data_IF_181414637428
#
_entry.id   IF_181414637428
#
_cell.length_a   1.000
_cell.length_b   1.000
_cell.length_c   1.000
_cell.angle_alpha   90.00
_cell.angle_beta   90.00
_cell.angle_gamma   90.00
#
_symmetry.space_group_name_H-M   'P 1'
#
loop_
_entity.id
_entity.type
_entity.pdbx_description
1 polymer ?
#
# COMPACT_ATOMS: atom_id res chain seq x y z
N UNK A 1 5.42 -8.14 -7.98
CA UNK A 1 6.88 -7.40 -8.84
C UNK A 1 7.75 -6.95 -7.63
N UNK A 2 8.92 -7.59 -8.25
CA UNK A 2 10.60 -6.68 -7.30
C UNK A 2 10.81 -5.14 -7.85
N UNK A 3 11.27 -4.23 -7.10
CA UNK A 3 11.55 -3.46 -7.26
C UNK A 3 13.28 -2.69 -6.52
N UNK A 4 13.86 -2.61 -7.27
CA UNK A 4 14.22 -2.75 -8.37
C UNK A 4 14.12 -3.69 -9.60
N UNK A 5 13.90 -4.05 -10.80
CA UNK A 5 13.74 -5.34 -11.54
C UNK A 5 14.86 -5.97 -11.56
N UNK A 6 16.34 -5.61 -11.46
CA UNK A 6 17.45 -6.21 -11.27
C UNK A 6 17.15 -7.06 -10.20
N UNK A 7 16.81 -6.72 -9.07
CA UNK A 7 17.14 -7.29 -7.97
C UNK A 7 16.63 -8.07 -7.97
N UNK A 8 15.63 -8.67 -8.98
CA UNK A 8 14.52 -10.06 -9.11
C UNK A 8 15.45 -10.99 -10.15
N UNK A 9 16.28 -10.85 -10.63
CA UNK A 9 17.50 -11.52 -11.49
C UNK A 9 18.72 -11.42 -10.79
N UNK A 10 19.42 -11.01 -10.13
CA UNK A 10 20.41 -10.65 -9.57
C UNK A 10 20.69 -11.16 -8.17
N UNK A 11 19.66 -11.44 -6.84
CA UNK A 11 19.16 -11.71 -5.39
C UNK A 11 18.51 -13.06 -5.68
N UNK A 12 19.18 -13.95 -4.76
CA UNK A 12 18.65 -15.90 -4.70
C UNK A 12 16.89 -14.95 -4.10
N UNK A 13 15.88 -16.01 -4.47
CA UNK A 13 14.74 -15.83 -4.03
C UNK A 13 14.60 -16.76 -2.68
N UNK A 14 14.57 -16.05 -1.53
CA UNK A 14 14.01 -16.62 -0.41
C UNK A 14 12.74 -16.76 0.61
N UNK A 15 11.93 -15.48 -0.16
CA UNK A 15 11.01 -15.97 0.74
C UNK A 15 9.88 -15.19 -0.17
N UNK A 16 8.22 -15.68 -0.05
CA UNK A 16 6.56 -14.93 -0.30
C UNK A 16 6.54 -13.87 0.12
N UNK A 17 5.40 -13.60 0.16
CA UNK A 17 4.80 -12.53 0.93
C UNK A 17 4.69 -13.15 2.45
N UNK A 18 4.17 -14.13 2.58
CA UNK A 18 3.76 -14.92 4.04
C UNK A 18 4.59 -16.13 4.39
N UNK A 19 5.61 -16.41 3.83
CA UNK A 19 6.53 -17.58 3.93
C UNK A 19 7.76 -17.57 3.12
N UNK A 20 8.88 -18.00 4.38
CA UNK A 20 9.87 -18.10 4.04
C UNK A 20 10.90 -19.31 4.06
N UNK A 21 11.82 -19.96 3.14
CA UNK A 21 12.70 -21.10 3.09
C UNK A 21 13.34 -20.74 4.21
N UNK A 22 13.63 -20.76 5.10
CA UNK A 22 14.66 -20.33 6.14
C UNK A 22 15.87 -21.18 6.34
N UNK A 23 16.08 -22.49 5.62
CA UNK A 23 17.35 -23.43 5.17
C UNK A 23 17.82 -21.72 4.14
N UNK A 24 17.03 -21.83 3.12
CA UNK A 24 18.11 -20.96 2.27
C UNK A 24 18.43 -19.63 2.06
N UNK A 25 17.76 -19.13 3.77
CA UNK A 25 18.39 -17.85 4.59
C UNK A 25 19.03 -18.13 5.26
N UNK A 26 19.47 -19.36 5.78
CA UNK A 26 20.76 -19.79 6.52
C UNK A 26 21.38 -20.09 5.85
N UNK A 27 21.83 -20.64 4.78
CA UNK A 27 22.65 -20.81 3.74
C UNK A 27 23.28 -19.62 3.09
N UNK A 28 22.52 -18.35 3.18
CA UNK A 28 22.97 -17.15 2.08
C UNK A 28 23.93 -16.44 3.65
N UNK A 29 24.17 -17.23 5.07
CA UNK A 29 24.89 -16.98 6.14
C UNK A 29 24.50 -15.50 6.75
N UNK A 30 23.46 -14.55 6.60
CA UNK A 30 22.63 -13.45 6.52
C UNK A 30 23.54 -12.08 7.88
N UNK A 31 24.29 -11.44 8.39
CA UNK A 31 24.46 -10.88 9.51
C UNK A 31 23.26 -9.99 10.04
N UNK A 32 22.40 -9.95 9.47
CA UNK A 32 20.69 -9.41 9.83
C UNK A 32 19.64 -9.57 8.62
N UNK A 33 18.59 -10.45 9.01
CA UNK A 33 17.12 -10.50 8.56
C UNK A 33 16.05 -9.20 8.79
N UNK A 34 15.86 -8.57 7.90
CA UNK A 34 14.62 -7.84 7.97
C UNK A 34 13.27 -8.16 7.62
N UNK A 35 12.42 -8.44 8.06
CA UNK A 35 11.25 -8.40 7.60
C UNK A 35 9.94 -7.16 7.65
N UNK A 36 9.45 -7.08 7.13
CA UNK A 36 8.18 -5.80 6.79
C UNK A 36 6.68 -6.14 7.41
N UNK A 37 6.32 -6.44 8.41
CA UNK A 37 5.09 -6.97 8.52
C UNK A 37 4.81 -8.31 9.61
N UNK A 38 3.65 -8.14 10.69
CA UNK A 38 3.21 -8.72 11.54
C UNK A 38 2.85 -10.39 10.77
N UNK A 39 2.10 -10.42 9.90
CA UNK A 39 2.52 -11.50 9.24
C UNK A 39 3.18 -12.29 8.81
N UNK A 40 4.94 -12.30 9.39
CA UNK A 40 5.77 -12.57 9.33
C UNK A 40 6.48 -13.32 10.47
N UNK A 41 5.55 -12.86 11.37
CA UNK A 41 6.03 -12.85 13.09
C UNK A 41 6.69 -14.54 13.37
N UNK A 42 6.12 -15.52 12.53
CA UNK A 42 6.40 -16.85 12.82
C UNK A 42 7.82 -17.00 11.94
N UNK A 43 7.76 -16.98 10.90
CA UNK A 43 9.20 -16.35 10.50
C UNK A 43 10.47 -16.09 11.32
N UNK A 44 9.90 -14.84 11.53
CA UNK A 44 10.71 -14.04 12.72
C UNK A 44 11.15 -15.03 13.68
N UNK A 45 10.41 -15.75 14.76
CA UNK A 45 10.12 -16.84 15.61
C UNK A 45 11.48 -17.79 15.16
N UNK A 46 11.09 -17.90 13.88
CA UNK A 46 11.92 -19.23 13.71
C UNK A 46 13.12 -19.19 12.86
N UNK A 47 13.50 -17.50 12.57
CA UNK A 47 15.04 -17.34 12.52
C UNK A 47 15.86 -16.59 13.87
N UNK A 48 15.21 -16.23 14.92
CA UNK A 48 15.88 -16.33 16.20
C UNK A 48 15.98 -17.33 16.73
N UNK A 49 15.37 -18.25 16.66
CA UNK A 49 15.73 -19.72 17.46
C UNK A 49 16.62 -20.32 16.72
N UNK A 50 16.92 -20.32 15.43
CA UNK A 50 18.20 -20.64 14.49
C UNK A 50 19.66 -19.01 14.61
N UNK A 51 19.45 -18.76 15.62
CA UNK A 51 20.37 -17.79 16.29
C UNK A 51 20.78 -16.74 15.06
N UNK A 52 19.64 -16.01 14.38
CA UNK A 52 19.88 -15.22 13.42
C UNK A 52 19.32 -13.86 13.88
N UNK A 53 19.98 -12.69 13.92
CA UNK A 53 19.57 -11.54 14.04
C UNK A 53 18.44 -11.09 13.13
N UNK A 54 17.19 -10.19 13.59
CA UNK A 54 16.32 -10.30 12.90
C UNK A 54 15.50 -8.39 13.43
N UNK A 55 15.46 -7.89 12.67
CA UNK A 55 14.94 -6.82 13.07
C UNK A 55 13.41 -6.36 11.46
N UNK A 56 12.19 -7.00 12.81
CA UNK A 56 10.92 -6.57 12.09
C UNK A 56 10.52 -5.16 11.90
N UNK A 57 10.37 -4.82 10.84
CA UNK A 57 9.20 -3.60 10.21
C UNK A 57 7.78 -3.71 10.22
N UNK A 58 7.56 -2.89 10.53
CA UNK A 58 5.59 -3.41 10.98
C UNK A 58 4.84 -1.70 11.07
N UNK A 59 5.44 -0.58 9.96
CA UNK A 59 5.21 0.31 9.72
C UNK A 59 3.84 0.72 8.71
N UNK A 60 2.59 0.80 9.66
CA UNK A 60 1.41 1.57 8.66
C UNK A 60 0.92 2.91 8.31
N UNK A 61 1.84 3.88 8.45
CA UNK A 61 1.92 5.42 8.10
C UNK A 61 2.56 5.64 6.83
N UNK A 62 2.80 6.50 6.47
CA UNK A 62 3.46 7.57 5.51
C UNK A 62 4.64 7.91 6.44
N UNK A 63 4.65 8.47 7.65
CA UNK A 63 5.14 9.03 8.74
C UNK A 63 6.27 7.69 8.92
N UNK A 64 5.71 6.16 9.74
CA UNK A 64 6.14 5.28 9.66
C UNK A 64 7.03 4.42 8.54
N UNK A 65 6.93 5.22 7.31
CA UNK A 65 7.61 4.41 5.96
C UNK A 65 8.92 5.33 6.43
N UNK A 66 8.97 6.88 6.09
CA UNK A 66 9.69 7.75 6.12
C UNK A 66 10.69 6.98 7.25
N UNK A 67 10.29 7.12 8.39
CA UNK A 67 11.45 6.38 9.70
C UNK A 67 11.83 5.28 9.54
N UNK A 68 11.22 4.39 8.68
CA UNK A 68 11.76 3.09 8.36
C UNK A 68 12.65 2.96 7.55
N UNK A 69 12.91 4.53 6.71
CA UNK A 69 13.80 4.42 5.69
C UNK A 69 15.36 5.02 6.55
N UNK A 70 14.82 6.02 7.26
CA UNK A 70 16.06 6.41 8.32
C UNK A 70 16.44 5.05 9.16
N UNK A 71 15.49 4.54 9.59
CA UNK A 71 15.93 3.46 10.33
C UNK A 71 16.94 2.39 9.85
N UNK A 72 16.66 1.89 8.66
CA UNK A 72 17.73 1.51 7.71
C UNK A 72 18.86 1.37 7.38
N UNK A 73 18.90 2.77 6.85
CA UNK A 73 19.98 3.34 6.44
C UNK A 73 20.97 3.89 7.64
N UNK A 74 20.76 3.75 8.81
CA UNK A 74 21.18 3.28 9.64
C UNK A 74 22.13 2.18 10.03
N UNK A 75 21.03 1.14 9.91
CA UNK A 75 21.65 0.18 10.06
C UNK A 75 23.04 -0.53 9.09
N UNK A 76 22.27 -0.27 7.97
CA UNK A 76 23.65 -0.14 6.74
C UNK A 76 24.68 0.52 6.52
N UNK A 77 24.73 1.70 7.87
CA UNK A 77 25.89 2.56 7.50
C UNK A 77 25.63 3.33 6.02
N UNK A 78 24.29 3.86 5.95
CA UNK A 78 24.07 4.40 4.83
C UNK A 78 23.30 5.74 5.16
N UNK A 79 23.07 6.31 6.30
CA UNK A 79 22.31 7.30 7.09
C UNK A 79 22.37 8.56 6.01
N UNK A 80 23.11 9.44 5.05
CA UNK A 80 23.40 9.91 4.16
C UNK A 80 22.46 9.72 3.32
N UNK A 81 22.50 8.76 2.64
CA UNK A 81 21.67 8.25 1.39
C UNK A 81 19.92 8.18 1.83
N UNK A 82 19.88 7.78 3.14
CA UNK A 82 18.58 7.45 3.76
C UNK A 82 17.75 9.27 3.44
N UNK A 83 18.65 10.11 4.23
CA UNK A 83 17.58 10.93 4.78
C UNK A 83 17.63 11.82 3.11
N UNK A 84 18.54 11.79 2.24
CA UNK A 84 18.40 12.69 1.17
C UNK A 84 16.91 11.79 0.21
N UNK A 85 17.13 10.66 0.17
CA UNK A 85 15.94 9.70 -0.35
C UNK A 85 14.65 10.54 0.38
N UNK A 86 14.44 10.76 1.66
CA UNK A 86 14.07 10.62 2.95
C UNK A 86 13.33 12.17 2.66
N UNK A 87 14.22 13.38 2.03
CA UNK A 87 13.84 14.63 1.70
C UNK A 87 13.09 14.72 0.48
N UNK A 88 13.80 14.08 -0.22
CA UNK A 88 12.64 13.64 -1.66
C UNK A 88 11.40 13.49 -1.73
N UNK A 89 11.59 12.38 -1.08
CA UNK A 89 9.75 11.92 -0.56
C UNK A 89 8.93 12.93 0.15
N UNK A 90 9.39 13.38 1.02
CA UNK A 90 8.84 14.46 1.71
C UNK A 90 8.34 15.75 0.63
N UNK A 91 9.20 15.91 -0.16
CA UNK A 91 9.35 17.43 -1.28
C UNK A 91 7.96 16.82 -2.13
N UNK A 92 8.28 14.86 -2.72
CA UNK A 92 7.09 14.86 -3.43
C UNK A 92 5.68 14.72 -2.71
N UNK A 93 5.39 13.91 -1.32
CA UNK A 93 4.14 14.25 -0.71
C UNK A 93 3.53 15.71 -0.65
N UNK A 94 4.74 16.68 -0.45
CA UNK A 94 4.05 18.51 -0.22
C UNK A 94 3.53 18.78 -1.46
N UNK A 95 4.51 18.49 -2.80
CA UNK A 95 3.88 18.56 -3.90
C UNK A 95 2.64 18.51 -4.50
N UNK A 96 2.23 17.04 -3.70
CA UNK A 96 1.33 16.32 -4.12
C UNK A 96 0.08 16.92 -3.24
N UNK A 97 0.21 17.30 -2.06
CA UNK A 97 -0.71 18.00 -1.49
C UNK A 97 -1.34 19.53 -2.11
N UNK A 98 -0.02 19.93 -2.54
CA UNK A 98 -0.15 22.06 -2.98
C UNK A 98 -1.25 21.31 -4.18
N UNK A 99 -1.06 20.29 -4.97
CA UNK A 99 -1.69 19.77 -6.40
C UNK A 99 -3.04 19.45 -5.71
N UNK A 100 -3.39 18.85 -4.83
CA UNK A 100 -4.83 18.54 -4.38
C UNK A 100 -5.41 19.85 -3.61
N UNK A 101 -4.85 20.86 -2.91
CA UNK A 101 -5.87 21.91 -3.02
C UNK A 101 -5.94 22.88 -4.08
N UNK A 102 -5.84 22.76 -4.97
CA UNK A 102 -6.18 23.48 -6.07
C UNK A 102 -7.57 22.44 -7.16
N UNK A 103 -7.62 21.20 -6.58
CA UNK A 103 -8.43 20.56 -7.42
C UNK A 103 -10.01 21.26 -6.95
N UNK A 104 -11.10 21.43 -7.78
CA UNK A 104 -12.29 21.82 -7.42
C UNK A 104 -13.18 21.36 -6.74
N UNK A 105 -12.85 19.78 -7.05
CA UNK A 105 -13.66 18.51 -6.07
C UNK A 105 -12.86 17.75 -5.50
N UNK A 106 -12.93 16.88 -4.62
CA UNK A 106 -12.50 16.19 -4.20
C UNK A 106 -13.33 14.45 -4.02
N UNK A 107 -13.42 13.70 -4.69
CA UNK A 107 -13.77 12.77 -4.93
C UNK A 107 -13.85 11.60 -3.77
N UNK A 108 -15.11 10.76 -3.56
CA UNK A 108 -15.62 10.21 -2.22
C UNK A 108 -14.72 8.84 -2.85
N UNK A 109 -13.69 8.20 -2.44
CA UNK A 109 -12.96 6.96 -2.97
C UNK A 109 -13.07 5.68 -2.09
N UNK A 110 -13.52 4.83 -2.48
CA UNK A 110 -13.34 3.15 -1.79
C UNK A 110 -12.21 2.64 -2.30
N UNK A 111 -10.65 2.45 -1.24
CA UNK A 111 -10.05 1.92 -1.91
C UNK A 111 -9.75 0.05 -1.27
N UNK A 112 -9.83 -0.85 -2.18
CA UNK A 112 -10.21 -1.96 -1.96
C UNK A 112 -9.27 -2.95 -1.74
N UNK A 113 -8.51 -3.47 -0.93
CA UNK A 113 -7.29 -4.07 -0.79
C UNK A 113 -6.96 -5.32 -1.52
N UNK A 114 -8.66 -6.03 -0.67
CA UNK A 114 -8.72 -7.48 -1.12
C UNK A 114 -10.21 -7.36 -1.84
N UNK A 115 -10.58 -8.46 -2.22
CA UNK A 115 -11.95 -8.56 -3.33
C UNK A 115 -13.33 -9.77 -2.46
N UNK A 116 -12.14 -10.84 -1.50
CA UNK A 116 -13.06 -11.67 -0.45
C UNK A 116 -12.46 -12.22 0.59
N UNK A 117 -12.89 -11.30 2.04
CA UNK A 117 -13.50 -10.41 2.58
C UNK A 117 -13.08 -9.15 2.10
N UNK A 118 -13.88 -8.32 1.55
CA UNK A 118 -13.72 -7.29 1.56
C UNK A 118 -12.86 -6.50 2.42
N UNK A 119 -11.94 -5.82 1.98
CA UNK A 119 -10.97 -5.09 2.61
C UNK A 119 -10.48 -3.76 2.41
N UNK A 120 -10.83 -2.84 3.29
CA UNK A 120 -10.37 -1.59 3.12
C UNK A 120 -9.12 -1.34 2.98
N UNK A 121 -8.55 0.59 2.89
CA UNK A 121 -7.17 0.50 2.51
C UNK A 121 -6.39 0.47 3.48
N UNK A 122 -5.23 0.24 3.51
CA UNK A 122 -4.14 0.04 4.88
C UNK A 122 -3.85 1.81 5.18
N UNK A 123 -3.32 2.46 6.41
CA UNK A 123 -3.11 3.11 6.93
C UNK A 123 -2.46 4.16 5.85
N UNK A 124 -1.56 4.03 5.03
CA UNK A 124 -0.65 4.58 4.52
C UNK A 124 -1.34 4.91 2.87
N UNK A 125 -2.21 3.91 2.88
CA UNK A 125 -3.12 4.29 1.70
C UNK A 125 -3.97 5.16 1.44
N UNK A 126 -4.77 4.95 2.85
CA UNK A 126 -5.75 5.80 3.47
C UNK A 126 -5.16 7.75 3.40
N UNK A 127 -4.10 7.61 3.85
CA UNK A 127 -3.56 9.03 3.73
C UNK A 127 -3.00 9.33 2.36
N UNK A 128 -2.32 8.13 2.20
CA UNK A 128 -1.99 8.76 0.33
C UNK A 128 -3.44 9.45 -0.65
N UNK A 129 -4.65 8.79 -0.41
CA UNK A 129 -5.65 9.15 -0.73
C UNK A 129 -6.25 10.57 -0.69
N UNK A 130 -6.04 11.01 0.72
CA UNK A 130 -5.84 12.17 0.97
C UNK A 130 -4.90 13.23 0.79
N UNK A 131 -3.21 12.61 0.78
CA UNK A 131 -2.83 14.03 -0.03
C UNK A 131 -2.63 13.57 -1.65
N UNK A 132 -3.45 13.03 -1.61
CA UNK A 132 -3.72 12.79 -3.77
C UNK A 132 -4.76 13.62 -3.91
N UNK A 133 -5.83 14.31 -2.82
CA UNK A 133 -6.93 14.88 -3.03
C UNK A 133 -8.35 14.43 -2.92
N UNK A 134 -8.38 13.09 -2.88
CA UNK A 134 -9.86 12.33 -2.48
C UNK A 134 -10.31 12.23 -1.17
N UNK A 135 -11.38 11.67 -1.14
CA UNK A 135 -11.97 11.83 0.91
C UNK A 135 -11.72 9.88 0.71
N UNK A 136 -11.10 9.54 1.79
CA UNK A 136 -11.14 7.87 1.90
C UNK A 136 -12.27 7.66 3.08
N UNK A 137 -13.02 6.99 2.39
CA UNK A 137 -14.75 6.46 2.78
C UNK A 137 -14.00 5.68 3.89
N UNK A 138 -13.24 4.49 4.12
CA UNK A 138 -12.75 4.25 5.67
C UNK A 138 -11.78 4.67 6.37
N UNK A 139 -11.77 6.08 6.19
CA UNK A 139 -10.75 6.13 6.81
C UNK A 139 -10.72 6.26 8.33
N UNK A 140 -12.01 6.45 9.00
CA UNK A 140 -11.85 5.33 10.64
C UNK A 140 -11.63 4.62 10.79
N UNK A 141 -11.23 3.30 10.12
CA UNK A 141 -10.48 2.13 10.10
C UNK A 141 -8.59 2.66 9.56
N UNK A 142 -7.89 3.35 9.29
CA UNK A 142 -6.74 3.67 9.08
C UNK A 142 -5.96 3.49 10.42
N UNK A 143 -6.27 3.37 11.62
CA UNK A 143 -5.71 3.15 12.83
C UNK A 143 -5.64 1.54 12.76
N UNK A 144 -6.86 0.94 12.50
CA UNK A 144 -6.58 -0.74 12.43
C UNK A 144 -5.49 -1.51 11.61
N UNK A 145 -4.44 -2.02 12.26
CA UNK A 145 -3.32 -2.84 12.15
C UNK A 145 -3.41 -3.63 10.86
N UNK A 146 -4.03 -5.05 11.84
CA UNK A 146 -4.48 -6.04 11.11
C UNK A 146 -5.66 -5.91 9.73
N UNK A 147 -5.17 -6.72 8.56
CA UNK A 147 -6.36 -6.83 7.79
C UNK A 147 -7.73 -6.80 8.41
N UNK A 148 -8.12 -8.16 9.07
CA UNK A 148 -9.36 -8.71 9.56
C UNK A 148 -9.96 -7.86 10.29
N UNK A 149 -9.31 -6.22 10.71
CA UNK A 149 -9.78 -5.27 11.85
C UNK A 149 -10.43 -3.88 10.67
N UNK A 150 -10.25 -4.65 9.37
CA UNK A 150 -10.66 -3.30 8.10
C UNK A 150 -11.44 -3.77 7.13
N UNK A 151 -12.29 -5.20 8.02
CA UNK A 151 -13.19 -5.98 6.54
C UNK A 151 -14.25 -4.96 6.89
N UNK A 152 -14.75 -4.88 5.53
CA UNK A 152 -15.77 -3.97 5.05
C UNK A 152 -16.85 -5.01 4.96
N UNK A 153 -18.48 -4.66 4.51
CA UNK A 153 -19.31 -5.38 4.02
C UNK A 153 -19.84 -4.51 2.83
N UNK A 154 -20.01 -5.14 1.65
CA UNK A 154 -21.15 -4.70 0.58
C UNK A 154 -22.38 -3.64 0.90
N UNK A 155 -22.69 -4.07 1.81
CA UNK A 155 -23.86 -2.94 2.67
C UNK A 155 -22.95 -1.69 2.84
N UNK A 156 -22.42 -1.47 3.82
CA UNK A 156 -21.21 -0.52 3.83
C UNK A 156 -20.92 0.44 2.91
N UNK A 157 -20.15 -0.18 1.97
CA UNK A 157 -19.31 0.54 0.65
C UNK A 157 -20.67 1.10 -0.06
N UNK A 158 -22.00 0.64 -0.33
CA UNK A 158 -23.21 0.91 -0.94
C UNK A 158 -23.51 2.10 -0.34
N UNK A 159 -23.50 2.07 1.04
CA UNK A 159 -24.04 2.93 1.67
C UNK A 159 -23.47 4.90 1.83
N UNK A 160 -21.60 4.32 1.62
CA UNK A 160 -20.73 5.50 1.53
C UNK A 160 -21.15 6.16 -0.09
N UNK A 161 -21.38 5.31 -1.07
CA UNK A 161 -21.68 5.70 -2.28
C UNK A 161 -20.29 6.60 -3.19
N UNK A 162 -19.72 5.70 -3.03
CA UNK A 162 -18.43 5.85 -3.76
C UNK A 162 -18.35 6.93 -5.09
N UNK A 163 -17.49 7.86 -5.01
CA UNK A 163 -17.14 8.05 -6.83
C UNK A 163 -16.42 7.30 -7.63
N UNK A 164 -15.73 6.52 -6.85
CA UNK A 164 -13.76 5.51 -7.18
C UNK A 164 -14.11 4.54 -6.83
N UNK A 165 -14.03 4.00 -7.29
CA UNK A 165 -13.50 2.19 -6.54
C UNK A 165 -12.01 2.31 -7.17
N UNK A 166 -11.17 2.07 -6.09
CA UNK A 166 -9.82 1.96 -6.93
C UNK A 166 -9.37 0.12 -6.39
N UNK A 167 -9.13 -0.44 -6.94
CA UNK A 167 -8.41 -2.24 -6.26
C UNK A 167 -7.10 -2.42 -6.28
N UNK A 168 -6.57 -2.80 -5.40
CA UNK A 168 -5.43 -3.08 -5.37
C UNK A 168 -4.65 -4.54 -4.58
N UNK A 169 -5.70 -6.01 -5.60
CA UNK A 169 -5.73 -7.02 -5.19
C UNK A 169 -4.42 -7.77 -5.04
N UNK A 170 -3.90 -8.54 -3.90
CA UNK A 170 -2.13 -8.53 -4.18
C UNK A 170 -2.13 -10.25 -4.70
N UNK A 171 -1.40 -10.27 -5.52
CA UNK A 171 -1.57 -11.46 -6.40
C UNK A 171 -2.36 -11.67 -7.27
N UNK A 172 -3.50 -11.01 -7.34
CA UNK A 172 -4.97 -11.20 -8.21
C UNK A 172 -5.01 -9.57 -9.56
N UNK A 173 -5.13 -9.96 -10.62
CA UNK A 173 -5.73 -9.05 -11.54
C UNK A 173 -7.02 -8.67 -11.15
N UNK A 174 -7.01 -6.97 -10.37
CA UNK A 174 -8.29 -6.59 -10.52
C UNK A 174 -9.51 -6.61 -11.75
N UNK A 175 -10.68 -6.99 -11.00
CA UNK A 175 -11.80 -6.95 -12.14
C UNK A 175 -13.16 -6.55 -11.93
N UNK A 176 -13.19 -5.19 -12.65
CA UNK A 176 -14.10 -4.54 -12.93
C UNK A 176 -15.21 -4.68 -13.24
N UNK A 177 -15.20 -5.82 -13.79
CA UNK A 177 -17.41 -6.97 -13.65
C UNK A 177 -17.42 -7.20 -12.98
N UNK A 178 -16.49 -8.10 -12.38
CA UNK A 178 -16.85 -8.37 -10.90
C UNK A 178 -17.40 -7.97 -9.37
N UNK A 179 -16.84 -6.46 -9.80
CA UNK A 179 -16.99 -5.58 -8.84
C UNK A 179 -18.11 -4.90 -8.77
N UNK A 180 -18.66 -4.34 -10.43
CA UNK A 180 -19.89 -3.96 -10.84
C UNK A 180 -20.87 -5.17 -10.62
N UNK A 181 -20.75 -6.38 -10.47
CA UNK A 181 -21.58 -7.42 -10.55
C UNK A 181 -22.30 -7.71 -8.74
N UNK A 182 -21.61 -7.04 -7.86
CA UNK A 182 -21.58 -7.15 -6.64
C UNK A 182 -23.39 -6.72 -6.07
N UNK A 183 -23.81 -7.41 -5.68
CA UNK A 183 -25.47 -7.11 -5.25
C UNK A 183 -25.36 -5.73 -4.84
N UNK A 184 -26.64 -4.61 -5.12
CA UNK A 184 -26.53 -3.30 -4.77
C UNK A 184 -25.22 -2.44 -5.42
N UNK A 185 -24.21 -2.73 -6.08
CA UNK A 185 -23.06 -1.95 -6.70
C UNK A 185 -23.82 -1.58 -7.59
N UNK A 186 -24.75 -1.67 -8.49
CA UNK A 186 -25.47 -0.84 -9.36
C UNK A 186 -25.67 0.47 -9.35
N UNK A 187 -26.10 0.90 -8.31
CA UNK A 187 -26.54 2.03 -7.62
C UNK A 187 -25.44 2.82 -7.14
N UNK A 188 -24.09 2.44 -6.97
CA UNK A 188 -22.93 3.17 -6.64
C UNK A 188 -22.54 4.17 -7.99
N UNK A 189 -22.28 5.60 -7.26
CA UNK A 189 -21.71 6.19 -8.64
C UNK A 189 -20.36 5.89 -9.43
N UNK A 190 -19.29 5.25 -8.55
CA UNK A 190 -18.39 4.92 -9.42
C UNK A 190 -18.42 3.54 -10.56
N UNK A 191 -19.90 2.78 -9.75
CA UNK A 191 -20.39 1.59 -11.09
C UNK A 191 -20.88 2.35 -12.13
N UNK A 192 -21.92 3.35 -11.90
CA UNK A 192 -22.98 3.77 -12.57
C UNK A 192 -22.16 4.71 -14.18
N UNK A 193 -20.84 5.39 -13.46
CA UNK A 193 -19.76 5.99 -14.09
C UNK A 193 -18.58 5.67 -14.73
N UNK A 194 -18.29 3.68 -14.33
CA UNK A 194 -17.32 3.24 -14.40
C UNK A 194 -15.98 3.42 -14.26
N UNK A 195 -16.02 4.29 -13.06
CA UNK A 195 -15.30 4.66 -12.39
C UNK A 195 -14.30 3.94 -11.26
N UNK A 196 -13.82 2.60 -12.37
CA UNK A 196 -12.86 1.49 -11.37
C UNK A 196 -11.95 1.28 -11.74
N UNK A 197 -10.92 1.49 -11.10
CA UNK A 197 -9.39 1.34 -11.31
C UNK A 197 -8.60 0.28 -10.65
N UNK A 198 -7.38 -0.10 -11.04
CA UNK A 198 -6.53 -0.82 -10.76
C UNK A 198 -5.03 0.23 -10.29
N UNK A 199 -4.85 -0.29 -8.99
CA UNK A 199 -3.67 0.12 -9.04
C UNK A 199 -2.57 -1.29 -8.66
N UNK A 200 -1.54 -1.27 -9.13
CA UNK A 200 -0.80 -2.71 -8.90
C UNK A 200 -0.13 -2.36 -7.28
N UNK A 201 -0.87 -3.61 -6.78
CA UNK A 201 0.17 -3.81 -5.16
C UNK A 201 1.19 -3.60 -5.38
N UNK A 202 2.23 -3.37 -6.43
CA UNK A 202 3.88 -3.35 -6.04
C UNK A 202 3.90 -2.10 -6.37
N UNK A 203 2.89 -0.88 -6.52
CA UNK A 203 2.92 0.15 -6.53
C UNK A 203 2.34 0.88 -4.89
N UNK A 204 1.53 0.59 -4.66
CA UNK A 204 0.88 0.90 -3.56
C UNK A 204 0.45 0.37 -2.03
N UNK A 205 1.06 -0.81 -2.42
CA UNK A 205 0.74 -1.92 -1.13
C UNK A 205 1.85 -2.61 -0.64
N UNK A 206 3.00 -1.68 -1.00
CA UNK A 206 4.62 -2.38 -0.46
C UNK A 206 4.88 -0.69 0.44
N UNK A 207 5.07 -1.01 1.68
CA UNK A 207 5.51 0.00 2.74
C UNK A 207 7.13 0.42 2.13
N UNK A 208 7.13 1.37 1.23
CA UNK A 208 8.64 1.95 0.91
C UNK A 208 8.40 3.37 -0.19
N UNK A 209 9.46 3.03 -0.83
CA UNK A 209 9.38 4.66 -1.70
C UNK A 209 8.11 4.96 -2.69
N UNK A 210 8.25 3.66 -3.21
CA UNK A 210 7.63 3.21 -4.35
C UNK A 210 5.96 3.41 -4.24
N UNK A 211 5.24 3.59 -3.01
CA UNK A 211 4.30 4.02 -2.51
C UNK A 211 4.11 5.38 -2.71
N UNK A 212 5.17 5.68 -2.35
CA UNK A 212 5.09 7.74 -2.07
C UNK A 212 5.40 8.19 -3.46
N UNK A 213 5.96 7.77 -4.60
CA UNK A 213 6.06 7.87 -5.63
C UNK A 213 5.38 7.44 -6.79
N UNK A 214 5.51 6.65 -7.23
CA UNK A 214 4.48 5.66 -8.18
C UNK A 214 3.03 6.04 -8.06
N UNK A 215 3.16 5.15 -6.42
CA UNK A 215 1.59 4.73 -6.12
C UNK A 215 1.00 6.36 -6.00
N UNK A 216 1.32 7.35 -5.19
CA UNK A 216 0.82 8.40 -4.93
C UNK A 216 0.80 8.72 -6.57
N UNK A 217 1.17 8.96 -7.39
CA UNK A 217 1.54 9.26 -9.13
C UNK A 217 -0.12 8.55 -9.32
N UNK A 218 -0.28 7.60 -9.44
CA UNK A 218 -1.03 6.83 -10.02
C UNK A 218 -2.59 7.06 -9.08
N UNK A 219 -3.10 7.49 -7.86
CA UNK A 219 -4.01 7.96 -7.37
C UNK A 219 -3.86 9.12 -8.30
N UNK A 220 -3.08 10.40 -7.74
CA UNK A 220 -3.36 11.51 -8.68
C UNK A 220 -4.03 11.64 -9.49
N UNK A 221 -3.09 10.80 -10.62
CA UNK A 221 -3.91 10.61 -12.14
C UNK A 221 -4.98 9.94 -12.09
N UNK A 222 -6.06 8.79 -11.12
CA UNK A 222 -6.72 8.66 -11.57
C UNK A 222 -7.94 10.23 -10.81
N UNK A 223 -7.73 10.84 -10.17
CA UNK A 223 -8.03 11.56 -8.96
C UNK A 223 -8.74 13.18 -10.17
N UNK A 224 -7.16 13.22 -10.76
CA UNK A 224 -7.23 14.24 -11.87
C UNK A 224 -8.23 13.84 -13.57
N UNK A 225 -7.98 12.76 -13.45
CA UNK A 225 -9.16 12.36 -14.53
C UNK A 225 -10.29 12.01 -13.75
N UNK A 226 -10.78 11.91 -12.87
CA UNK A 226 -12.31 12.19 -12.31
C UNK A 226 -12.92 13.92 -12.29
N UNK A 227 -12.26 14.39 -11.34
CA UNK A 227 -12.56 15.93 -11.53
C UNK A 227 -12.63 16.59 -12.83
N UNK A 228 -11.95 15.98 -14.28
CA UNK A 228 -12.22 16.33 -15.41
C UNK A 228 -13.02 15.80 -16.28
N UNK A 229 -13.62 14.72 -15.99
CA UNK A 229 -14.65 13.91 -16.84
C UNK A 229 -15.68 13.80 -15.71
N UNK A 230 -16.75 14.50 -15.38
CA UNK A 230 -17.93 14.24 -14.40
C UNK A 230 -18.60 13.53 -14.83
#
# INVERSE_FOLDING_TARGET
MVRPPQARREKPRVSAFTSANIDKILALKPDLVLTFSDLQADVVVDLIRRGVSVHAFNQRTVAGILAMIRMLGAIVDASGRAEELVRTLEACLTEARTRAERLPQRPKVFFEEWDNPLISGIGWVSELIEIAGGIDLFADRRNQSAARDRVVTPEEVVAREPDLIIGSWCGKKFRPERVAARPGFDRIPAVQHQHLYEIKSSLILQPGPAALTDGLAELQRIIERWVTRP
#
